data_IF_396839518864
#
_entry.id   IF_396839518864
#
_cell.length_a   1.000
_cell.length_b   1.000
_cell.length_c   1.000
_cell.angle_alpha   90.00
_cell.angle_beta   90.00
_cell.angle_gamma   90.00
#
_symmetry.space_group_name_H-M   'P 1'
#
loop_
_entity.id
_entity.type
_entity.pdbx_description
1 polymer ?
#
# COMPACT_ATOMS: atom_id res chain seq x y z
N UNK A 1 -14.15 12.13 1.16
CA UNK A 1 -13.54 10.92 1.67
C UNK A 1 -12.32 11.13 0.70
N UNK A 2 -11.09 10.96 1.47
CA UNK A 2 -9.85 10.83 0.48
C UNK A 2 -9.07 9.45 0.41
N UNK A 3 -8.79 8.83 -0.65
CA UNK A 3 -7.96 7.62 -0.22
C UNK A 3 -6.86 8.01 -1.47
N UNK A 4 -5.77 7.69 -0.81
CA UNK A 4 -4.44 7.33 -0.37
C UNK A 4 -4.12 6.17 -0.91
N UNK A 5 -3.40 6.34 -2.52
CA UNK A 5 -2.96 4.94 -3.04
C UNK A 5 -1.43 4.62 -2.75
N UNK A 6 -0.59 3.76 -2.52
CA UNK A 6 0.52 3.22 -2.91
C UNK A 6 0.40 2.43 -4.00
N UNK A 7 1.03 2.17 -4.69
CA UNK A 7 0.75 1.63 -6.18
C UNK A 7 2.63 1.13 -5.96
N UNK A 8 2.97 -0.34 -6.03
CA UNK A 8 3.84 -0.95 -6.31
C UNK A 8 4.45 -1.54 -7.97
N UNK A 9 4.89 -0.40 -8.50
CA UNK A 9 4.87 -0.54 -9.71
C UNK A 9 6.39 -1.93 -9.94
N UNK A 10 6.11 -2.76 -10.71
CA UNK A 10 7.29 -3.65 -11.05
C UNK A 10 7.32 -5.55 -10.71
N UNK A 11 8.49 -6.10 -10.32
CA UNK A 11 8.09 -7.53 -10.16
C UNK A 11 8.64 -7.68 -8.97
N UNK A 12 8.28 -8.55 -8.36
CA UNK A 12 8.59 -9.39 -7.29
C UNK A 12 9.60 -10.79 -7.65
N UNK A 13 10.41 -10.63 -7.13
CA UNK A 13 11.67 -11.59 -7.39
C UNK A 13 10.90 -12.86 -7.68
N UNK A 14 11.64 -13.46 -8.51
CA UNK A 14 11.58 -14.95 -8.76
C UNK A 14 11.41 -15.81 -7.92
N UNK A 15 10.33 -16.66 -7.34
CA UNK A 15 10.36 -17.29 -5.94
C UNK A 15 9.99 -16.62 -5.04
N UNK A 16 9.76 -15.68 -4.42
CA UNK A 16 9.10 -15.15 -3.61
C UNK A 16 8.24 -14.15 -3.30
N UNK A 17 7.14 -15.13 -4.36
CA UNK A 17 5.42 -14.27 -3.80
C UNK A 17 5.15 -14.63 -3.17
N UNK A 18 5.20 -16.07 -2.23
CA UNK A 18 4.75 -16.08 -0.96
C UNK A 18 5.12 -15.32 0.23
N UNK A 19 6.76 -15.39 -0.16
CA UNK A 19 7.36 -14.63 1.05
C UNK A 19 6.79 -12.93 1.26
N UNK A 20 7.14 -12.19 -0.13
CA UNK A 20 6.58 -10.99 -0.58
C UNK A 20 5.33 -10.76 0.53
N UNK A 21 3.99 -11.81 -0.06
CA UNK A 21 3.00 -11.35 0.36
C UNK A 21 2.66 -11.95 2.28
N UNK A 22 3.91 -12.66 2.58
CA UNK A 22 3.78 -12.93 3.85
C UNK A 22 4.09 -11.46 4.23
N UNK A 23 5.31 -10.70 4.33
CA UNK A 23 5.87 -9.88 4.52
C UNK A 23 5.31 -8.96 4.66
N UNK A 24 4.47 -8.53 3.98
CA UNK A 24 3.48 -7.23 3.95
C UNK A 24 2.47 -7.51 4.91
N UNK A 25 1.55 -8.95 4.95
CA UNK A 25 0.83 -9.15 5.91
C UNK A 25 1.16 -9.32 7.30
N UNK A 26 2.38 -9.84 7.23
CA UNK A 26 2.82 -10.06 9.06
C UNK A 26 3.74 -8.82 9.46
N UNK A 27 4.49 -7.84 8.44
CA UNK A 27 4.84 -6.80 9.33
C UNK A 27 4.50 -5.51 8.71
N UNK A 28 3.82 -5.19 7.57
CA UNK A 28 3.08 -3.71 7.26
C UNK A 28 1.72 -3.58 7.55
N UNK A 29 0.94 -4.03 7.28
CA UNK A 29 -0.62 -4.33 7.69
C UNK A 29 -0.74 -4.25 9.12
N UNK A 30 -0.15 -4.38 10.04
CA UNK A 30 -0.29 -3.89 11.24
C UNK A 30 -0.06 -2.70 11.71
N UNK A 31 1.34 -2.63 10.80
CA UNK A 31 1.20 -0.94 11.08
C UNK A 31 0.59 0.08 10.29
N UNK A 32 0.16 -0.44 8.83
CA UNK A 32 -1.03 0.29 8.41
C UNK A 32 -2.70 0.73 8.85
N UNK A 33 -2.86 -0.10 9.14
CA UNK A 33 -4.04 -0.14 10.30
C UNK A 33 -3.59 0.56 11.29
N UNK A 34 -2.64 1.17 12.02
CA UNK A 34 -2.35 1.98 13.35
C UNK A 34 -1.92 3.43 12.63
N UNK A 35 -2.31 3.59 11.40
CA UNK A 35 -2.47 5.30 10.96
C UNK A 35 -3.58 6.20 11.59
N UNK A 36 -2.98 7.15 12.10
CA UNK A 36 -4.08 7.56 13.28
C UNK A 36 -5.25 8.48 11.91
N UNK A 37 -6.70 8.16 12.31
CA UNK A 37 -7.50 8.80 11.69
C UNK A 37 -8.45 8.32 10.06
N UNK A 38 -7.64 6.76 9.97
CA UNK A 38 -7.71 5.66 8.93
C UNK A 38 -9.39 5.62 9.25
N UNK A 39 -9.96 5.80 7.81
CA UNK A 39 -11.25 4.72 8.29
C UNK A 39 -11.25 3.36 7.64
N UNK A 40 -10.52 2.93 6.51
CA UNK A 40 -10.17 1.54 6.02
C UNK A 40 -8.60 1.39 6.12
N UNK A 41 -8.45 0.35 5.69
CA UNK A 41 -7.05 -0.81 5.06
C UNK A 41 -7.41 -1.18 4.08
N UNK A 42 -7.24 -1.26 2.64
CA UNK A 42 -7.48 -2.39 1.59
C UNK A 42 -6.06 -2.92 1.30
N UNK A 43 -5.49 -3.97 0.86
CA UNK A 43 -4.57 -4.40 0.29
C UNK A 43 -4.60 -5.39 -0.59
N UNK A 44 -4.52 -4.91 -1.69
CA UNK A 44 -4.86 -5.78 -3.15
C UNK A 44 -3.45 -6.48 -3.66
N UNK A 45 -3.01 -7.83 -3.47
CA UNK A 45 -2.20 -8.33 -4.86
C UNK A 45 -2.93 -8.40 -5.63
N UNK A 46 -1.90 -8.29 -6.49
CA UNK A 46 -2.01 -8.41 -8.28
C UNK A 46 -2.19 -9.57 -8.43
N UNK A 47 -3.47 -10.39 -8.59
CA UNK A 47 -3.56 -11.61 -9.25
C UNK A 47 -3.39 -11.92 -11.20
N UNK A 48 -4.15 -10.84 -12.18
CA UNK A 48 -4.36 -11.25 -13.25
C UNK A 48 -4.38 -9.33 -13.95
N UNK A 49 -3.82 -9.46 -15.15
CA UNK A 49 -3.35 -8.24 -15.95
C UNK A 49 -3.70 -8.69 -17.50
N UNK A 50 -4.13 -7.09 -17.92
CA UNK A 50 -4.05 -7.40 -19.75
C UNK A 50 -2.27 -7.61 -20.27
N UNK A 51 -2.82 -8.06 -21.25
CA UNK A 51 -1.09 -8.47 -22.27
C UNK A 51 -0.84 -6.93 -22.09
N UNK A 52 0.83 -6.47 -21.53
CA UNK A 52 1.26 -5.13 -22.31
C UNK A 52 1.18 -4.45 -20.73
N UNK A 53 -0.61 -4.35 -19.93
CA UNK A 53 -0.06 -3.56 -18.95
C UNK A 53 0.88 -3.67 -17.86
N UNK A 54 1.29 -2.43 -17.07
CA UNK A 54 1.89 -2.46 -15.49
C UNK A 54 1.87 -3.32 -14.91
N UNK A 55 2.72 -3.90 -14.60
CA UNK A 55 2.74 -4.76 -13.44
C UNK A 55 2.66 -4.21 -12.01
N UNK A 56 1.46 -4.48 -11.18
CA UNK A 56 1.29 -3.57 -9.86
C UNK A 56 1.11 -4.98 -8.81
N UNK A 57 1.90 -5.84 -8.45
CA UNK A 57 1.71 -7.10 -7.16
C UNK A 57 1.21 -6.40 -5.99
N UNK A 58 1.03 -5.26 -5.84
CA UNK A 58 0.88 -4.48 -4.37
C UNK A 58 0.25 -3.41 -4.86
N UNK A 59 -1.35 -3.19 -4.63
CA UNK A 59 -1.91 -1.98 -4.20
C UNK A 59 -2.22 -1.72 -2.92
N UNK A 60 -1.83 -0.71 -2.33
CA UNK A 60 -2.28 -0.30 -0.44
C UNK A 60 -3.44 0.69 -1.10
N UNK A 61 -4.43 0.75 -0.23
CA UNK A 61 -5.31 1.61 -0.06
C UNK A 61 -5.82 2.09 1.37
N UNK A 62 -5.44 3.35 1.66
CA UNK A 62 -5.62 3.71 3.00
C UNK A 62 -6.47 4.83 2.66
N UNK A 63 -8.04 4.86 4.01
CA UNK A 63 -9.07 6.13 2.67
C UNK A 63 -9.14 6.74 4.12
N UNK A 64 -9.13 7.83 4.43
CA UNK A 64 -9.50 9.15 5.91
C UNK A 64 -10.64 10.30 5.50
N UNK A 65 -11.42 10.57 6.63
CA UNK A 65 -12.38 11.30 6.38
C UNK A 65 -12.29 12.40 5.68
N UNK A 66 -10.81 12.84 5.53
CA UNK A 66 -10.49 14.42 4.61
C UNK A 66 -9.50 14.47 5.13
N UNK A 67 -8.70 15.32 4.09
CA UNK A 67 -7.15 15.67 3.68
C UNK A 67 -6.49 16.08 5.15
N UNK A 68 -7.16 16.51 6.06
CA UNK A 68 -6.33 16.68 7.31
C UNK A 68 -6.03 15.75 7.82
N UNK A 69 -6.87 14.72 8.35
CA UNK A 69 -6.76 13.19 8.45
C UNK A 69 -5.67 12.88 8.13
N UNK A 70 -5.46 12.91 6.73
CA UNK A 70 -4.55 12.20 5.96
C UNK A 70 -3.03 12.71 6.10
N UNK A 71 -3.00 13.83 6.32
CA UNK A 71 -2.30 14.63 6.32
C UNK A 71 -1.05 14.35 7.55
N UNK A 72 -2.28 14.56 8.65
CA UNK A 72 -2.32 13.86 10.13
C UNK A 72 -1.07 12.21 10.11
N UNK A 73 -2.02 11.38 9.38
CA UNK A 73 -1.23 10.43 9.34
C UNK A 73 0.13 10.01 8.72
N UNK A 74 0.31 10.61 7.72
CA UNK A 74 1.25 10.55 6.95
C UNK A 74 2.44 11.37 7.85
N UNK A 75 2.39 12.39 9.14
CA UNK A 75 2.91 12.70 9.92
C UNK A 75 3.32 11.62 11.30
N UNK A 76 2.81 10.71 11.21
CA UNK A 76 2.89 10.13 12.22
C UNK A 76 4.01 8.82 12.43
N UNK A 77 4.32 8.46 13.78
CA UNK A 77 5.70 7.20 14.15
C UNK A 77 4.98 6.19 13.51
N UNK A 78 3.92 5.65 13.03
CA UNK A 78 3.69 4.87 12.51
C UNK A 78 3.85 4.55 10.79
N UNK A 79 4.01 6.12 10.35
CA UNK A 79 3.99 5.84 9.04
C UNK A 79 6.05 6.31 8.90
N UNK A 80 6.18 6.80 9.42
CA UNK A 80 7.61 6.77 9.63
C UNK A 80 8.30 5.16 9.80
N UNK A 81 7.91 4.31 11.16
CA UNK A 81 8.22 3.01 10.57
C UNK A 81 7.76 2.07 10.02
N UNK A 82 6.50 2.53 9.30
CA UNK A 82 5.95 1.63 7.78
C UNK A 82 7.09 2.19 6.50
N UNK A 83 7.43 3.26 6.94
CA UNK A 83 8.68 3.22 5.45
C UNK A 83 9.84 2.42 5.45
N UNK A 84 10.26 2.65 6.84
CA UNK A 84 11.55 1.68 6.92
C UNK A 84 11.29 0.25 6.50
N UNK A 85 10.47 -0.29 6.98
CA UNK A 85 9.73 -1.64 6.82
C UNK A 85 10.09 -1.88 5.41
N UNK A 86 8.90 -0.97 4.53
CA UNK A 86 9.10 -0.67 3.42
C UNK A 86 10.00 -1.23 2.51
N UNK A 87 11.21 -0.31 3.23
CA UNK A 87 12.25 -0.53 2.44
C UNK A 87 13.42 -1.73 2.56
N UNK A 88 13.14 -2.42 3.56
CA UNK A 88 13.80 -3.82 3.87
C UNK A 88 12.81 -5.21 2.98
N UNK A 89 11.54 -4.66 3.04
CA UNK A 89 11.02 -6.10 2.26
C UNK A 89 11.27 -5.73 0.61
N UNK A 90 10.77 -4.50 0.22
CA UNK A 90 11.95 -4.31 -1.01
C UNK A 90 12.61 -4.78 -1.70
N UNK A 91 14.16 -4.30 -0.75
CA UNK A 91 14.92 -4.71 -0.91
C UNK A 91 15.41 -6.37 -1.55
N UNK A 92 14.62 -6.94 -0.14
CA UNK A 92 14.59 -8.24 -0.15
C UNK A 92 14.22 -8.82 -1.48
N UNK A 93 12.51 -8.61 -1.92
CA UNK A 93 11.78 -9.19 -2.69
C UNK A 93 11.49 -8.49 -3.82
N UNK A 94 11.78 -7.35 -3.92
CA UNK A 94 11.01 -6.65 -4.79
C UNK A 94 11.91 -5.62 -6.22
N UNK A 95 11.17 -5.60 -7.24
CA UNK A 95 12.34 -4.88 -8.38
C UNK A 95 11.31 -3.91 -8.74
N UNK A 96 11.54 -2.59 -8.37
CA UNK A 96 10.54 -1.53 -9.17
C UNK A 96 10.29 -0.54 -7.97
N UNK A 97 9.17 0.47 -8.13
CA UNK A 97 9.04 1.37 -7.61
C UNK A 97 7.85 1.93 -7.00
N UNK A 98 7.11 2.83 -6.55
CA UNK A 98 6.02 2.75 -5.36
C UNK A 98 5.85 4.45 -6.13
N UNK A 99 4.46 3.80 -6.47
CA UNK A 99 3.86 5.57 -6.76
C UNK A 99 2.86 6.00 -5.64
N UNK A 100 2.54 7.20 -5.24
CA UNK A 100 1.80 7.54 -4.52
C UNK A 100 0.19 8.54 -5.08
N UNK A 101 -0.64 8.08 -4.91
CA UNK A 101 -2.04 8.54 -5.66
C UNK A 101 -2.91 9.37 -4.23
N UNK A 102 -3.50 10.16 -4.72
CA UNK A 102 -3.87 10.54 -3.83
C UNK A 102 -5.68 11.16 -4.34
N UNK A 103 -6.94 10.16 -3.91
CA UNK A 103 -8.00 10.30 -5.09
C UNK A 103 -9.08 11.22 -3.99
N UNK A 104 -10.31 11.39 -4.71
CA UNK A 104 -11.46 12.02 -3.85
C UNK A 104 -12.54 10.63 -4.16
N UNK A 105 -12.75 9.86 -3.00
CA UNK A 105 -14.06 8.67 -3.19
C UNK A 105 -14.85 9.39 -2.95
N UNK A 106 -15.63 8.64 -3.96
CA UNK A 106 -17.11 8.45 -4.08
C UNK A 106 -17.81 6.92 -3.90
N UNK A 107 -18.43 6.91 -2.63
CA UNK A 107 -18.67 5.78 -2.38
C UNK A 107 -20.14 5.29 -3.10
N UNK A 108 -20.75 4.49 -3.48
CA UNK A 108 -22.15 4.60 -4.28
C UNK A 108 -22.49 2.47 -3.79
N UNK A 109 -23.50 2.23 -3.10
CA UNK A 109 -23.72 1.06 -3.22
C UNK A 109 -24.53 0.45 -4.36
N UNK A 110 -24.11 -0.61 -4.70
CA UNK A 110 -24.88 -1.50 -5.84
C UNK A 110 -26.23 -2.34 -5.47
#
# INVERSE_FOLDING_TARGET
MITRFAMFEGTVKPGHTDAFRSAVKERLVPLWTQFPGNSDVRVMFGEERDEGAPEFPLILAITYPDRDAMTAALDSPARAQSRDVTGEIVAEHFDGRIHHHVTELNDYKA
#
